data_IF_502503779219
#
_entry.id   IF_502503779219
#
_cell.length_a   1.000
_cell.length_b   1.000
_cell.length_c   1.000
_cell.angle_alpha   90.00
_cell.angle_beta   90.00
_cell.angle_gamma   90.00
#
_symmetry.space_group_name_H-M   'P 1'
#
loop_
_entity.id
_entity.type
_entity.pdbx_description
1 polymer ?
#
# COMPACT_ATOMS: atom_id res chain seq x y z
N UNK A 1 -0.56 16.67 -4.07
CA UNK A 1 -0.95 15.52 -4.89
C UNK A 1 -1.32 14.35 -4.17
N UNK A 2 -0.34 14.00 -3.30
CA UNK A 2 -0.85 12.74 -2.06
C UNK A 2 -1.71 13.12 -0.90
N UNK A 3 -2.05 14.58 -0.58
CA UNK A 3 -3.33 14.94 -0.15
C UNK A 3 -4.55 14.67 -0.75
N UNK A 4 -4.25 15.02 -2.06
CA UNK A 4 -5.74 15.10 -2.88
C UNK A 4 -6.09 13.98 -3.07
N UNK A 5 -5.33 12.83 -3.76
CA UNK A 5 -5.56 11.66 -4.80
C UNK A 5 -5.41 10.39 -3.28
N UNK A 6 -3.96 10.27 -3.17
CA UNK A 6 -4.07 8.74 -2.33
C UNK A 6 -4.87 8.93 -0.75
N UNK A 7 -4.33 10.46 0.14
CA UNK A 7 -4.72 10.38 1.05
C UNK A 7 -6.57 9.85 1.42
N UNK A 8 -7.60 10.29 0.06
CA UNK A 8 -9.53 9.62 0.17
C UNK A 8 -9.04 8.60 0.69
N UNK A 9 -8.05 7.51 -0.59
CA UNK A 9 -7.89 6.02 -0.05
C UNK A 9 -7.41 5.42 0.53
N UNK A 10 -6.03 6.23 1.45
CA UNK A 10 -5.59 5.49 2.99
C UNK A 10 -6.42 5.63 3.42
N UNK A 11 -7.32 6.46 3.71
CA UNK A 11 -8.19 6.85 4.92
C UNK A 11 -9.55 5.82 5.16
N UNK A 12 -9.69 5.50 3.69
CA UNK A 12 -10.71 4.24 3.49
C UNK A 12 -10.21 2.82 3.70
N UNK A 13 -8.67 2.60 2.97
CA UNK A 13 -8.25 1.44 3.59
C UNK A 13 -7.91 1.33 5.10
N UNK A 14 -7.75 2.50 5.61
CA UNK A 14 -7.22 2.61 7.10
C UNK A 14 -8.26 2.26 8.35
N UNK A 15 -9.29 2.60 7.51
CA UNK A 15 -10.69 2.13 8.21
C UNK A 15 -10.89 0.62 8.08
N UNK A 16 -10.17 0.30 7.14
CA UNK A 16 -10.97 -1.45 6.91
C UNK A 16 -10.11 -2.13 7.75
N UNK A 17 -8.32 -1.76 7.60
CA UNK A 17 -7.58 -2.10 8.54
C UNK A 17 -7.59 -1.79 10.08
N UNK A 18 -8.35 -0.78 10.51
CA UNK A 18 -8.62 -0.78 11.89
C UNK A 18 -9.73 -1.70 12.21
N UNK A 19 -10.85 -2.27 11.79
CA UNK A 19 -12.22 -2.94 11.36
C UNK A 19 -11.13 -4.63 11.96
N UNK A 20 -10.39 -4.89 11.04
CA UNK A 20 -8.93 -6.26 11.00
C UNK A 20 -8.67 -5.96 11.94
N UNK A 21 -8.35 -5.05 12.61
CA UNK A 21 -7.15 -4.99 13.72
C UNK A 21 -5.59 -5.07 13.24
N UNK A 22 -5.31 -5.07 11.98
CA UNK A 22 -4.68 -5.02 11.13
C UNK A 22 -3.47 -4.35 10.67
N UNK A 23 -3.50 -3.30 11.54
CA UNK A 23 -2.87 -1.60 11.31
C UNK A 23 -2.74 -1.48 13.16
N UNK A 24 -1.63 -0.64 13.43
CA UNK A 24 -1.81 -0.32 14.94
C UNK A 24 -1.66 1.36 14.41
N UNK A 25 -2.40 1.90 13.42
CA UNK A 25 -1.83 2.97 13.23
C UNK A 25 -3.50 4.01 12.68
N UNK A 26 -3.73 4.65 13.42
CA UNK A 26 -5.14 5.39 12.53
C UNK A 26 -4.80 6.79 12.00
N UNK A 27 -5.67 7.74 11.41
CA UNK A 27 -5.75 8.81 10.78
C UNK A 27 -5.89 9.46 11.68
N UNK A 28 -5.44 10.82 12.11
CA UNK A 28 -6.00 11.53 12.82
C UNK A 28 -6.57 13.22 12.01
N UNK A 29 -7.73 13.29 12.00
CA UNK A 29 -8.42 14.15 11.95
C UNK A 29 -8.30 15.30 11.99
N UNK A 30 -7.44 16.17 13.18
CA UNK A 30 -7.49 16.98 13.86
C UNK A 30 -6.27 17.89 13.48
N UNK A 31 -4.94 16.38 13.03
CA UNK A 31 -3.57 17.02 13.23
C UNK A 31 -3.62 16.40 11.52
N UNK A 32 -4.63 16.00 10.74
CA UNK A 32 -4.53 15.40 9.43
C UNK A 32 -3.08 14.86 8.92
N UNK A 33 -2.66 14.00 10.12
CA UNK A 33 -1.77 13.04 9.97
C UNK A 33 -2.04 11.87 10.24
N UNK A 34 -1.30 10.49 10.08
CA UNK A 34 -1.33 9.25 10.79
C UNK A 34 -0.38 9.19 11.60
N UNK A 35 -1.13 8.54 12.86
CA UNK A 35 -0.92 8.15 14.15
C UNK A 35 -0.71 7.09 14.70
N UNK A 36 0.18 6.86 15.58
CA UNK A 36 -0.20 5.68 16.26
C UNK A 36 -1.03 5.41 16.64
N UNK A 37 -2.10 3.98 17.15
CA UNK A 37 -3.20 4.08 17.75
C UNK A 37 -2.77 3.94 19.38
N UNK A 38 -3.51 4.85 20.24
CA UNK A 38 -2.98 4.87 21.90
C UNK A 38 -3.62 3.43 22.44
N UNK A 39 -4.72 2.22 21.96
CA UNK A 39 -5.62 1.01 22.42
C UNK A 39 -4.23 0.31 22.07
N UNK A 40 -4.36 -0.43 23.01
CA UNK A 40 -3.24 -1.13 24.04
C UNK A 40 -3.61 -2.62 23.44
N UNK A 41 -4.71 -3.02 23.22
CA UNK A 41 -5.40 -3.95 23.00
C UNK A 41 -5.43 -4.76 21.32
N UNK A 42 -5.63 -3.49 20.55
CA UNK A 42 -5.47 -2.95 19.46
C UNK A 42 -3.71 -3.75 18.95
N UNK A 43 -2.52 -2.88 19.74
CA UNK A 43 -1.37 -3.39 19.74
C UNK A 43 -1.30 -4.49 19.77
N UNK A 44 -1.42 -5.38 20.90
CA UNK A 44 -1.36 -6.61 21.46
C UNK A 44 -1.76 -7.66 20.52
N UNK A 45 -3.29 -7.54 19.82
CA UNK A 45 -3.92 -8.42 18.39
C UNK A 45 -3.22 -8.36 17.27
N UNK A 46 -2.65 -7.10 16.82
CA UNK A 46 -1.55 -6.72 15.98
C UNK A 46 -0.17 -7.83 15.67
N UNK A 47 -0.02 -7.56 17.01
CA UNK A 47 1.48 -8.16 17.12
C UNK A 47 0.78 -10.23 16.66
N UNK A 48 -0.21 -10.18 17.60
CA UNK A 48 -0.61 -11.41 17.65
C UNK A 48 -0.47 -12.23 15.85
N UNK A 49 -0.88 -11.51 15.23
CA UNK A 49 -1.44 -11.52 13.83
C UNK A 49 -0.20 -11.83 13.10
N UNK A 50 0.46 -10.79 13.16
CA UNK A 50 2.31 -10.75 12.93
C UNK A 50 3.22 -12.16 12.98
N UNK A 51 2.81 -12.37 13.88
CA UNK A 51 3.37 -13.54 14.09
C UNK A 51 2.63 -15.12 13.86
N UNK A 52 1.76 -14.57 13.80
CA UNK A 52 0.26 -16.10 12.80
C UNK A 52 0.60 -16.08 11.58
N UNK A 53 0.98 -14.78 10.81
CA UNK A 53 1.52 -14.58 9.55
C UNK A 53 2.88 -15.43 8.78
N UNK A 54 3.75 -15.86 10.40
CA UNK A 54 4.59 -16.15 9.94
C UNK A 54 4.72 -17.46 10.44
N UNK A 55 4.25 -17.77 11.05
CA UNK A 55 3.60 -19.08 11.08
C UNK A 55 3.00 -20.19 10.28
N UNK A 56 1.56 -19.19 9.58
CA UNK A 56 1.04 -19.61 8.59
C UNK A 56 1.43 -19.63 6.90
N UNK A 57 2.56 -18.60 6.90
CA UNK A 57 3.40 -18.71 5.90
C UNK A 57 4.64 -19.92 5.47
N UNK A 58 5.06 -20.32 6.84
CA UNK A 58 6.33 -21.20 7.52
C UNK A 58 5.35 -22.72 6.80
N UNK A 59 4.16 -23.20 7.52
CA UNK A 59 3.31 -24.28 7.53
C UNK A 59 2.82 -24.01 5.91
N UNK A 60 2.97 -23.11 4.70
CA UNK A 60 2.41 -22.95 4.12
C UNK A 60 3.57 -23.83 3.15
N UNK A 61 4.87 -22.76 3.18
CA UNK A 61 6.40 -23.29 2.32
C UNK A 61 6.23 -24.98 2.94
N UNK A 62 6.47 -25.30 3.92
CA UNK A 62 6.29 -26.91 4.89
C UNK A 62 6.00 -27.95 3.53
N UNK A 63 4.41 -27.62 3.55
CA UNK A 63 3.21 -27.97 3.06
C UNK A 63 4.41 -28.08 1.00
N UNK A 64 4.21 -26.95 1.00
CA UNK A 64 4.82 -27.04 -0.81
C UNK A 64 5.82 -28.06 -0.75
N UNK A 65 6.83 -27.67 0.06
CA UNK A 65 7.81 -28.64 0.23
C UNK A 65 7.88 -30.35 0.31
N UNK A 66 7.20 -30.55 1.69
CA UNK A 66 7.16 -31.61 1.77
C UNK A 66 5.74 -32.40 1.99
N UNK A 67 4.89 -31.72 1.47
CA UNK A 67 3.95 -32.19 0.81
C UNK A 67 3.49 -33.24 0.29
N UNK A 68 2.30 -34.13 0.68
CA UNK A 68 2.36 -35.19 -0.74
C UNK A 68 1.63 -34.45 -1.78
N UNK A 69 1.04 -33.49 -2.12
CA UNK A 69 0.81 -33.12 -3.28
C UNK A 69 1.55 -33.34 -4.65
N UNK A 70 0.73 -33.01 -5.72
CA UNK A 70 1.74 -33.43 -6.78
C UNK A 70 2.18 -32.36 -7.47
N UNK A 71 3.06 -32.52 -8.56
CA UNK A 71 3.77 -31.14 -9.09
C UNK A 71 3.56 -30.05 -9.44
N UNK A 72 1.98 -30.32 -10.35
CA UNK A 72 1.37 -29.71 -11.27
C UNK A 72 0.70 -28.42 -9.57
N UNK A 73 -0.11 -29.34 -8.79
CA UNK A 73 -0.37 -28.57 -7.51
C UNK A 73 0.46 -27.59 -6.61
N UNK A 74 1.46 -27.85 -5.99
CA UNK A 74 2.32 -27.51 -5.81
C UNK A 74 2.81 -26.48 -6.43
N UNK A 75 2.90 -26.10 -7.80
CA UNK A 75 3.38 -24.98 -9.13
C UNK A 75 1.92 -23.89 -8.67
N UNK A 76 0.88 -24.70 -8.21
CA UNK A 76 -0.44 -23.66 -8.12
C UNK A 76 -0.31 -23.21 -6.76
N UNK A 77 0.10 -23.86 -5.88
CA UNK A 77 0.45 -23.44 -4.47
C UNK A 77 1.17 -22.44 -4.20
N UNK A 78 2.43 -22.00 -5.18
CA UNK A 78 3.39 -21.45 -5.05
C UNK A 78 2.92 -19.94 -5.12
N UNK A 79 2.23 -19.68 -6.15
CA UNK A 79 1.88 -18.64 -6.49
C UNK A 79 0.89 -17.78 -5.56
N UNK A 80 0.12 -18.72 -4.43
CA UNK A 80 -0.57 -18.33 -3.27
C UNK A 80 0.65 -18.02 -2.11
N UNK A 81 1.80 -19.00 -2.04
CA UNK A 81 2.61 -18.89 -1.16
C UNK A 81 3.31 -17.26 -1.13
N UNK A 82 3.93 -17.42 -2.49
CA UNK A 82 4.73 -15.84 -2.66
C UNK A 82 3.92 -14.94 -2.30
N UNK A 83 2.50 -14.26 -2.96
CA UNK A 83 1.82 -13.55 -2.78
C UNK A 83 1.43 -13.35 -1.07
N UNK A 84 1.43 -14.10 -0.23
CA UNK A 84 1.15 -14.67 1.30
C UNK A 84 2.79 -13.81 2.27
N UNK A 85 3.98 -14.55 1.36
CA UNK A 85 4.84 -14.07 2.01
C UNK A 85 5.33 -12.65 1.83
N UNK A 86 5.48 -12.60 0.74
CA UNK A 86 5.74 -10.97 0.19
C UNK A 86 5.31 -9.94 1.02
N UNK A 87 3.31 -9.84 1.29
CA UNK A 87 2.90 -9.18 1.92
C UNK A 87 3.13 -9.88 3.98
N UNK A 88 3.34 -10.92 3.98
CA UNK A 88 3.93 -10.81 5.33
C UNK A 88 5.16 -10.00 5.68
N UNK A 89 6.06 -10.53 4.34
CA UNK A 89 7.26 -9.23 4.85
C UNK A 89 7.04 -8.23 4.76
N UNK A 90 6.22 -7.44 3.87
CA UNK A 90 5.83 -5.85 4.19
C UNK A 90 4.96 -5.69 5.30
N UNK A 91 4.19 -6.50 5.86
CA UNK A 91 3.53 -6.41 7.25
C UNK A 91 4.65 -6.26 8.24
N UNK A 92 5.44 -6.95 7.96
CA UNK A 92 6.48 -7.27 9.43
C UNK A 92 6.45 -5.51 9.98
N UNK A 93 6.22 -5.57 10.85
CA UNK A 93 6.17 -4.59 11.98
C UNK A 93 6.18 -4.51 13.24
N UNK A 94 6.86 -5.57 14.07
CA UNK A 94 6.41 -6.00 15.40
C UNK A 94 7.13 -5.26 16.29
N UNK A 95 8.15 -4.40 15.98
CA UNK A 95 8.45 -3.04 16.82
C UNK A 95 8.04 -2.26 16.86
N UNK A 96 6.53 -2.28 16.07
CA UNK A 96 6.21 -0.66 15.85
C UNK A 96 7.03 0.32 15.55
N UNK A 97 8.33 0.17 14.17
CA UNK A 97 9.10 1.07 13.95
C UNK A 97 8.14 1.99 13.16
N UNK A 98 8.22 3.51 13.50
CA UNK A 98 7.16 4.85 12.88
C UNK A 98 7.85 4.71 11.39
N UNK A 99 8.87 4.47 11.07
CA UNK A 99 9.46 4.85 9.27
C UNK A 99 8.49 4.90 8.69
N UNK A 100 7.61 4.13 8.23
CA UNK A 100 6.82 4.08 7.19
C UNK A 100 5.39 4.77 7.21
N UNK A 101 5.45 5.65 8.06
CA UNK A 101 4.32 6.56 8.49
C UNK A 101 5.15 8.12 8.39
N UNK A 102 6.55 7.78 9.00
CA UNK A 102 7.04 8.69 8.73
C UNK A 102 7.10 9.30 6.99
N UNK A 103 7.47 8.50 6.64
CA UNK A 103 7.28 8.87 4.93
C UNK A 103 6.01 9.42 4.64
N UNK A 104 5.16 8.69 4.80
CA UNK A 104 3.78 9.48 4.20
C UNK A 104 2.97 10.66 5.03
N UNK A 105 3.58 10.49 6.21
CA UNK A 105 3.23 11.90 6.95
C UNK A 105 4.44 13.02 6.63
N UNK A 106 5.68 13.11 5.68
CA UNK A 106 6.29 13.94 5.11
C UNK A 106 5.87 14.06 3.99
N UNK A 107 5.01 12.88 3.42
CA UNK A 107 4.31 13.98 2.25
C UNK A 107 3.40 14.93 2.35
N UNK A 108 2.59 14.71 3.49
CA UNK A 108 1.43 15.17 3.54
C UNK A 108 2.07 16.71 4.35
N UNK A 109 2.71 17.22 5.28
CA UNK A 109 3.53 18.09 5.51
C UNK A 109 4.05 18.39 4.34
N UNK A 110 5.00 18.36 3.90
CA UNK A 110 5.70 18.96 2.45
C UNK A 110 4.36 19.51 1.44
N UNK A 111 3.43 19.04 1.56
CA UNK A 111 2.08 19.48 0.40
C UNK A 111 1.80 20.99 1.40
N UNK A 112 1.34 20.10 2.68
CA UNK A 112 0.32 21.43 3.48
C UNK A 112 1.89 22.38 3.54
N UNK A 113 3.14 22.51 3.86
CA UNK A 113 3.44 23.78 3.94
C UNK A 113 4.65 24.17 3.13
N UNK A 114 5.17 23.49 1.91
CA UNK A 114 5.77 23.17 0.66
C UNK A 114 4.93 23.78 -0.46
N UNK A 115 3.80 23.17 -0.95
CA UNK A 115 3.28 23.70 -1.79
C UNK A 115 1.63 24.10 -1.98
N UNK A 116 1.81 24.88 -0.78
CA UNK A 116 -0.04 25.62 -0.85
C UNK A 116 -0.43 26.63 -1.57
N UNK A 117 0.39 27.50 -2.38
CA UNK A 117 0.41 28.22 -3.32
C UNK A 117 1.01 27.57 -4.72
N UNK A 118 1.76 26.45 -5.00
CA UNK A 118 1.48 25.93 -6.22
C UNK A 118 0.60 24.97 -6.69
N UNK A 119 -0.12 24.20 -5.48
CA UNK A 119 -0.62 23.31 -5.75
C UNK A 119 -2.11 23.25 -6.35
N UNK A 120 -2.73 24.42 -6.30
CA UNK A 120 -4.46 25.11 -6.93
C UNK A 120 -3.89 24.93 -8.26
N UNK A 121 -2.87 25.23 -8.68
CA UNK A 121 -2.84 26.07 -10.63
C UNK A 121 -2.64 24.72 -11.55
N UNK A 122 -2.21 23.34 -10.70
CA UNK A 122 -1.16 22.29 -11.18
C UNK A 122 -2.05 21.00 -11.45
N UNK A 123 -2.82 21.11 -12.65
CA UNK A 123 -3.61 19.45 -13.06
C UNK A 123 -3.01 18.55 -12.83
N UNK A 124 -3.59 17.19 -12.06
CA UNK A 124 -2.93 16.24 -12.26
C UNK A 124 -2.44 15.63 -13.04
N UNK A 125 -0.93 15.41 -12.84
CA UNK A 125 -0.24 14.81 -14.06
C UNK A 125 -0.92 13.49 -14.67
N UNK A 126 -0.35 13.22 -15.88
CA UNK A 126 -1.27 11.93 -16.23
C UNK A 126 -0.65 10.42 -15.53
N UNK A 127 0.63 10.26 -15.28
CA UNK A 127 1.04 9.69 -14.37
C UNK A 127 0.43 9.28 -12.96
N UNK A 128 -0.01 10.57 -12.41
CA UNK A 128 -0.60 10.60 -11.12
C UNK A 128 -2.01 10.08 -10.96
N UNK A 129 -2.62 10.17 -12.38
CA UNK A 129 -4.14 9.49 -13.02
C UNK A 129 -4.03 8.20 -12.82
N UNK A 130 -2.93 7.92 -13.39
CA UNK A 130 -3.03 6.13 -13.65
C UNK A 130 -2.32 5.89 -12.46
N UNK A 131 -1.99 5.69 -11.64
CA UNK A 131 -1.38 5.03 -10.45
C UNK A 131 -2.58 5.44 -9.31
N UNK A 132 -3.08 6.56 -9.13
CA UNK A 132 -4.67 6.41 -9.07
C UNK A 132 -5.87 5.39 -9.17
N UNK A 133 -5.78 5.67 -10.17
CA UNK A 133 -6.77 4.38 -10.80
C UNK A 133 -6.42 2.45 -10.45
N UNK A 134 -4.76 2.49 -10.70
CA UNK A 134 -4.11 0.93 -10.37
C UNK A 134 -4.92 1.05 -8.96
N UNK A 135 -4.00 2.13 -7.75
CA UNK A 135 -4.72 1.86 -6.20
C UNK A 135 -5.77 1.26 -6.27
N UNK A 136 -6.89 1.84 -7.02
CA UNK A 136 -8.56 1.19 -6.53
C UNK A 136 -8.82 0.53 -7.05
N UNK A 137 -8.01 0.13 -8.23
CA UNK A 137 -8.19 -1.71 -8.87
C UNK A 137 -7.32 -2.44 -7.85
N UNK A 138 -6.77 -2.17 -7.64
CA UNK A 138 -5.70 -3.03 -6.14
C UNK A 138 -7.02 -2.78 -4.87
N UNK A 139 -6.75 -1.89 -4.35
CA UNK A 139 -7.68 -2.10 -3.14
C UNK A 139 -9.09 -3.03 -3.44
N UNK A 140 -9.93 -3.17 -4.81
CA UNK A 140 -10.81 -3.79 -4.75
C UNK A 140 -10.19 -5.06 -4.89
N UNK A 141 -8.84 -5.31 -5.83
CA UNK A 141 -8.60 -6.52 -5.89
C UNK A 141 -8.16 -7.71 -4.63
N UNK A 142 -8.06 -6.79 -3.13
CA UNK A 142 -7.58 -7.04 -2.38
C UNK A 142 -8.61 -7.96 -1.44
N UNK A 143 -10.11 -7.15 -1.60
CA UNK A 143 -11.26 -7.36 -1.04
C UNK A 143 -11.55 -9.00 -2.06
N UNK A 144 -11.75 -9.03 -3.13
CA UNK A 144 -12.43 -9.96 -4.20
C UNK A 144 -11.02 -11.25 -4.19
N UNK A 145 -9.98 -11.25 -3.94
CA UNK A 145 -9.24 -12.04 -3.80
C UNK A 145 -9.61 -12.84 -2.77
N UNK A 146 -9.32 -12.90 -0.83
CA UNK A 146 -10.00 -13.65 -0.12
C UNK A 146 -11.20 -13.99 -0.25
N UNK A 147 -12.84 -13.36 -1.05
CA UNK A 147 -13.67 -13.60 -1.36
C UNK A 147 -13.40 -14.81 -1.98
N UNK A 148 -12.65 -14.82 -3.51
CA UNK A 148 -12.84 -15.99 -4.36
C UNK A 148 -11.59 -17.42 -4.11
N UNK A 149 -11.32 -17.05 -2.88
CA UNK A 149 -10.36 -18.13 -2.03
C UNK A 149 -11.56 -18.91 -1.19
N UNK A 150 -12.51 -18.29 -0.61
CA UNK A 150 -13.63 -19.10 -0.23
C UNK A 150 -14.24 -19.93 -1.22
N UNK A 151 -14.29 -19.59 -2.48
CA UNK A 151 -15.61 -19.97 -3.52
C UNK A 151 -14.27 -21.56 -4.18
N UNK A 152 -12.89 -21.04 -4.35
CA UNK A 152 -12.12 -22.14 -4.95
C UNK A 152 -12.24 -23.23 -3.48
N UNK A 153 -11.80 -23.02 -2.32
CA UNK A 153 -11.76 -23.58 -1.39
C UNK A 153 -13.15 -24.48 -1.28
N UNK A 154 -14.38 -23.76 -0.98
CA UNK A 154 -15.67 -24.54 -1.22
C UNK A 154 -15.68 -25.33 -2.81
N UNK A 155 -14.85 -25.43 -3.59
CA UNK A 155 -15.09 -26.32 -4.61
C UNK A 155 -13.95 -27.42 -4.61
N UNK A 156 -12.74 -26.68 -4.43
CA UNK A 156 -11.68 -27.79 -4.21
C UNK A 156 -11.01 -27.59 -2.43
N UNK A 157 -11.37 -28.55 -1.44
CA UNK A 157 -10.74 -28.01 -0.05
C UNK A 157 -9.30 -28.62 0.20
N UNK A 158 -8.70 -29.40 -0.91
CA UNK A 158 -7.64 -30.18 -0.65
C UNK A 158 -6.40 -29.50 -1.77
N UNK A 159 -6.54 -28.12 -1.79
CA UNK A 159 -5.69 -27.50 -2.76
C UNK A 159 -4.85 -26.64 -2.15
N UNK A 160 -3.45 -27.05 -2.23
CA UNK A 160 -2.38 -26.63 -1.75
C UNK A 160 -2.37 -25.11 -2.15
N UNK A 161 -1.54 -24.14 -0.82
CA UNK A 161 -0.92 -24.84 0.28
C UNK A 161 -1.75 -24.73 1.44
N UNK A 162 -3.13 -24.92 1.37
CA UNK A 162 -4.47 -24.15 2.42
C UNK A 162 -4.17 -25.65 3.30
N UNK A 163 -4.29 -25.30 4.72
CA UNK A 163 -4.64 -25.91 5.95
C UNK A 163 -4.87 -27.43 5.47
N UNK A 164 -6.02 -27.63 5.00
CA UNK A 164 -6.95 -28.80 4.49
C UNK A 164 -6.03 -29.96 3.89
N UNK A 165 -5.09 -29.29 2.88
CA UNK A 165 -4.08 -30.04 2.14
C UNK A 165 -3.44 -30.48 2.64
N UNK A 166 -3.20 -30.19 4.52
CA UNK A 166 -1.84 -30.57 4.95
C UNK A 166 -1.98 -31.74 5.04
N UNK A 167 -3.50 -32.25 5.68
CA UNK A 167 -3.96 -33.49 5.77
C UNK A 167 -3.81 -34.76 4.93
N UNK A 168 -3.22 -35.77 5.47
CA UNK A 168 -2.60 -37.16 4.22
C UNK A 168 -4.42 -37.30 4.03
N UNK A 169 -5.10 -37.51 4.76
CA UNK A 169 -6.58 -37.58 4.75
C UNK A 169 -7.64 -36.88 3.95
N UNK A 170 -7.25 -36.20 3.41
CA UNK A 170 -7.75 -34.81 3.03
C UNK A 170 -9.38 -35.31 1.77
N UNK A 171 -8.98 -35.85 1.28
CA UNK A 171 -10.17 -37.07 0.02
C UNK A 171 -10.94 -37.94 0.78
N UNK A 172 -10.22 -38.61 2.02
CA UNK A 172 -10.64 -39.34 2.62
C UNK A 172 -11.85 -38.71 3.06
N UNK A 173 -11.89 -37.61 4.04
CA UNK A 173 -12.37 -36.68 4.43
C UNK A 173 -13.25 -36.01 4.25
N UNK A 174 -13.61 -36.08 2.86
CA UNK A 174 -14.58 -34.90 2.39
C UNK A 174 -15.49 -35.95 1.89
N UNK A 175 -14.88 -37.45 0.82
CA UNK A 175 -16.09 -38.24 0.27
C UNK A 175 -17.08 -39.55 1.40
N UNK A 176 -16.27 -39.57 2.81
CA UNK A 176 -17.22 -40.67 3.14
C UNK A 176 -18.79 -40.19 3.68
N UNK A 177 -19.58 -41.19 3.12
CA UNK A 177 -20.76 -40.99 3.21
C UNK A 177 -21.54 -41.18 4.96
N UNK A 178 -22.43 -40.15 5.69
CA UNK A 178 -23.15 -41.00 6.37
C UNK A 178 -22.88 -42.05 8.32
N UNK A 179 -21.62 -40.80 8.44
CA UNK A 179 -21.73 -41.13 10.07
C UNK A 179 -22.01 -39.99 11.05
N UNK A 180 -22.73 -40.37 12.11
CA UNK A 180 -23.06 -38.95 13.55
C UNK A 180 -22.56 -37.79 13.50
N UNK A 181 -20.89 -37.92 13.31
CA UNK A 181 -19.71 -37.17 13.04
C UNK A 181 -19.80 -36.74 11.82
N UNK A 182 -21.35 -36.36 10.91
CA UNK A 182 -21.05 -35.45 9.65
C UNK A 182 -21.28 -34.10 10.11
N UNK A 183 -22.34 -33.86 11.21
CA UNK A 183 -22.21 -32.27 11.41
C UNK A 183 -21.31 -31.52 11.88
N UNK A 184 -20.24 -32.17 13.04
CA UNK A 184 -19.60 -31.80 13.74
C UNK A 184 -18.31 -31.46 12.53
N UNK A 185 -17.95 -32.41 11.39
CA UNK A 185 -17.01 -32.48 10.50
C UNK A 185 -17.50 -31.10 8.99
N UNK A 186 -18.69 -31.09 8.76
CA UNK A 186 -19.01 -30.22 8.44
C UNK A 186 -18.49 -28.63 9.01
N UNK A 187 -19.21 -28.15 10.24
CA UNK A 187 -18.92 -26.96 10.73
C UNK A 187 -17.37 -26.69 11.18
N UNK A 188 -16.04 -28.40 11.03
CA UNK A 188 -14.89 -27.97 11.18
C UNK A 188 -14.31 -27.50 10.07
N UNK A 189 -14.98 -27.68 8.87
CA UNK A 189 -14.34 -27.31 7.46
C UNK A 189 -14.91 -26.00 7.15
N UNK A 190 -16.54 -26.01 7.24
CA UNK A 190 -16.70 -24.30 7.00
C UNK A 190 -15.35 -23.30 8.12
N UNK A 191 -15.39 -23.97 9.24
CA UNK A 191 -14.20 -23.29 9.97
C UNK A 191 -13.35 -22.64 9.93
N UNK A 192 -12.47 -23.58 8.77
CA UNK A 192 -11.15 -23.98 8.37
C UNK A 192 -11.29 -22.68 7.25
N UNK A 193 -12.57 -22.89 6.41
CA UNK A 193 -12.72 -21.72 5.13
C UNK A 193 -12.43 -20.55 5.62
N UNK A 194 -13.50 -20.40 6.70
CA UNK A 194 -13.35 -19.04 7.39
C UNK A 194 -12.00 -18.46 8.25
N UNK A 195 -11.03 -19.45 8.71
CA UNK A 195 -9.85 -19.57 9.35
C UNK A 195 -9.03 -18.64 8.01
N UNK A 196 -9.10 -19.62 7.02
CA UNK A 196 -8.14 -19.16 5.87
C UNK A 196 -8.44 -17.82 5.13
N UNK A 197 -9.61 -17.76 4.79
CA UNK A 197 -10.42 -16.31 4.30
C UNK A 197 -9.69 -14.90 5.50
N UNK A 198 -9.96 -15.19 6.91
CA UNK A 198 -9.60 -14.42 7.87
C UNK A 198 -8.19 -13.91 7.68
N UNK A 199 -7.25 -15.31 7.68
CA UNK A 199 -5.84 -15.26 7.93
C UNK A 199 -5.62 -14.26 6.12
N UNK A 200 -5.99 -14.24 5.29
CA UNK A 200 -5.33 -13.82 3.97
C UNK A 200 -6.24 -12.85 3.54
N UNK A 201 -7.51 -12.19 4.03
CA UNK A 201 -8.07 -11.15 4.13
C UNK A 201 -6.60 -9.60 5.13
N UNK A 202 -6.49 -10.22 6.19
CA UNK A 202 -5.86 -9.88 6.97
C UNK A 202 -4.66 -9.45 6.80
N UNK A 203 -3.76 -10.31 6.01
CA UNK A 203 -2.09 -10.98 5.43
C UNK A 203 -2.15 -9.64 4.42
N UNK A 204 -3.38 -9.41 3.31
CA UNK A 204 -3.17 -8.68 2.03
C UNK A 204 -3.22 -7.43 2.53
N UNK A 205 -4.06 -7.00 2.91
CA UNK A 205 -4.84 -5.80 3.65
C UNK A 205 -4.05 -4.83 4.34
N UNK A 206 -3.55 -5.58 5.46
CA UNK A 206 -1.77 -4.89 6.43
C UNK A 206 -0.72 -4.74 5.93
N UNK A 207 -0.66 -5.61 4.47
CA UNK A 207 0.85 -5.87 4.04
C UNK A 207 0.70 -4.60 2.83
N UNK A 208 -0.52 -4.38 1.89
CA UNK A 208 -0.58 -3.94 0.69
C UNK A 208 -0.41 -2.56 1.26
N UNK A 209 -0.61 -2.13 2.74
CA UNK A 209 -1.10 -0.34 2.95
C UNK A 209 1.00 0.16 3.03
N UNK A 210 1.73 -0.51 3.37
CA UNK A 210 3.28 -0.03 3.00
C UNK A 210 3.56 0.28 1.68
N UNK A 211 3.44 -1.20 1.02
CA UNK A 211 3.52 -0.98 -0.22
C UNK A 211 2.51 -0.41 -1.53
N UNK A 212 1.43 0.10 -1.08
CA UNK A 212 0.49 0.65 -1.30
C UNK A 212 0.97 2.39 -1.39
N UNK A 213 0.94 2.66 -0.29
CA UNK A 213 0.88 4.27 0.28
C UNK A 213 2.39 4.70 0.39
N UNK A 214 3.42 3.92 1.16
CA UNK A 214 4.62 4.39 1.51
C UNK A 214 5.16 4.04 -0.03
N UNK A 215 5.44 3.07 -0.58
CA UNK A 215 6.19 2.67 -1.72
C UNK A 215 5.56 3.64 -2.89
N UNK A 216 4.71 2.76 -3.56
CA UNK A 216 3.83 3.49 -4.88
C UNK A 216 3.44 4.95 -4.86
N UNK A 217 2.87 5.03 -3.89
CA UNK A 217 2.58 6.71 -3.94
C UNK A 217 3.41 7.44 -3.68
N UNK A 218 4.34 7.13 -2.65
CA UNK A 218 5.54 7.93 -2.45
C UNK A 218 6.96 8.04 -3.74
N UNK A 219 6.78 6.81 -4.75
CA UNK A 219 7.53 7.13 -5.66
C UNK A 219 7.17 8.38 -6.87
N UNK A 220 5.79 7.67 -6.85
CA UNK A 220 4.93 9.03 -7.70
C UNK A 220 4.78 10.71 -7.34
N UNK A 221 4.51 10.42 -6.07
CA UNK A 221 5.41 11.96 -5.70
C UNK A 221 6.19 12.37 -5.59
N UNK A 222 7.24 11.72 -5.21
CA UNK A 222 8.58 12.08 -5.56
C UNK A 222 8.78 12.39 -7.16
N UNK A 223 8.34 11.91 -8.05
CA UNK A 223 8.80 11.75 -9.39
C UNK A 223 7.88 13.24 -10.00
N UNK A 224 7.04 13.58 -9.43
CA UNK A 224 6.08 14.54 -9.66
C UNK A 224 6.55 15.97 -8.90
N UNK A 225 7.12 15.67 -7.53
CA UNK A 225 7.61 16.88 -6.75
C UNK A 225 8.87 17.56 -8.08
N UNK A 226 9.68 16.55 -8.30
CA UNK A 226 10.69 16.80 -8.90
C UNK A 226 10.73 17.24 -10.57
N UNK A 227 9.33 16.88 -11.17
CA UNK A 227 9.09 17.96 -12.36
C UNK A 227 8.34 19.46 -12.03
N UNK A 228 8.15 19.81 -10.59
CA UNK A 228 7.08 21.11 -10.42
C UNK A 228 8.94 21.72 -10.20
N UNK A 229 10.23 21.12 -9.57
CA UNK A 229 11.36 21.67 -9.17
C UNK A 229 11.70 22.24 -10.38
N UNK A 230 11.97 21.51 -11.36
CA UNK A 230 12.30 21.63 -12.77
C UNK A 230 11.51 22.88 -13.41
N UNK A 231 10.52 22.87 -13.53
CA UNK A 231 9.15 24.55 -13.79
C UNK A 231 9.75 25.33 -12.89
N UNK A 232 10.27 25.33 -11.76
CA UNK A 232 10.82 25.93 -11.12
C UNK A 232 11.82 26.50 -11.40
N UNK A 233 12.80 25.86 -11.94
CA UNK A 233 13.90 25.93 -12.24
C UNK A 233 14.30 27.23 -13.45
N UNK A 234 13.59 26.55 -14.39
CA UNK A 234 13.54 26.90 -16.13
C UNK A 234 12.87 28.31 -15.35
N UNK A 235 11.44 28.63 -14.62
CA UNK A 235 11.04 29.77 -14.46
C UNK A 235 12.22 30.77 -13.99
N UNK A 236 13.20 30.23 -12.83
CA UNK A 236 14.03 31.70 -12.30
C UNK A 236 15.58 31.80 -13.29
N UNK A 237 15.51 30.75 -14.27
CA UNK A 237 16.25 30.72 -15.27
C UNK A 237 15.75 32.02 -16.42
N UNK A 238 14.58 32.04 -16.78
CA UNK A 238 13.84 32.85 -17.34
C UNK A 238 13.72 33.98 -16.51
N UNK A 239 13.45 34.25 -15.23
CA UNK A 239 13.18 35.32 -14.71
C UNK A 239 15.09 36.16 -14.67
N UNK A 240 15.92 35.34 -14.52
CA UNK A 240 17.34 35.92 -14.27
C UNK A 240 17.85 36.49 -15.85
N UNK A 241 17.42 35.77 -17.13
CA UNK A 241 17.74 36.27 -18.72
C UNK A 241 17.03 37.33 -18.53
N UNK A 242 15.23 38.04 -17.85
CA UNK A 242 14.79 39.27 -18.03
C UNK A 242 15.47 40.10 -17.90
N UNK A 243 15.96 39.59 -16.29
CA UNK A 243 16.47 40.85 -15.11
C UNK A 243 17.73 41.90 -15.88
N UNK A 244 18.29 40.23 -16.63
CA UNK A 244 20.02 40.79 -17.12
C UNK A 244 19.44 41.63 -18.28
N UNK A 245 18.59 41.36 -19.58
CA UNK A 245 18.53 42.46 -20.75
C UNK A 245 17.74 43.76 -19.94
N UNK A 246 17.42 43.71 -19.00
CA UNK A 246 16.73 44.87 -18.64
C UNK A 246 17.27 46.15 -18.08
N UNK A 247 18.93 45.08 -17.02
CA UNK A 247 19.89 45.95 -16.75
C UNK A 247 20.75 46.13 -17.83
N UNK A 248 21.30 45.46 -18.91
CA UNK A 248 21.88 45.56 -20.00
C UNK A 248 21.35 47.56 -21.10
N UNK A 249 19.92 47.29 -20.62
CA UNK A 249 19.32 48.34 -21.73
C UNK A 249 19.24 49.32 -20.92
N UNK A 250 19.39 49.63 -19.31
CA UNK A 250 19.10 50.58 -18.90
C UNK A 250 20.50 51.36 -18.63
N UNK A 251 21.62 50.24 -18.74
CA UNK A 251 23.08 51.24 -18.58
C UNK A 251 23.30 52.05 -20.34
N UNK A 252 22.52 51.36 -21.21
CA UNK A 252 22.49 51.65 -22.73
C UNK A 252 22.01 53.12 -23.09
N UNK A 253 20.91 53.27 -21.97
CA UNK A 253 20.21 54.54 -22.31
C UNK A 253 21.03 55.83 -21.34
N UNK A 254 21.46 55.47 -20.38
CA UNK A 254 22.49 56.39 -19.19
C UNK A 254 23.67 56.74 -20.19
N UNK A 255 24.40 56.02 -20.74
CA UNK A 255 25.31 56.81 -21.85
C UNK A 255 24.35 57.45 -22.95
N UNK A 256 23.44 57.73 -23.16
CA UNK A 256 23.16 58.67 -24.55
C UNK A 256 22.55 59.94 -24.10
N UNK A 257 22.22 60.23 -22.16
CA UNK A 257 21.87 61.44 -21.77
C UNK A 257 23.10 61.98 -21.29
N UNK A 258 24.48 61.45 -21.21
CA UNK A 258 25.68 61.73 -20.82
C UNK A 258 26.29 62.41 -22.00
N UNK A 259 25.80 62.40 -23.15
CA UNK A 259 26.62 62.41 -24.43
C UNK A 259 25.82 64.05 -24.82
N UNK A 260 25.00 64.95 -24.56
CA UNK A 260 24.43 65.87 -25.41
C UNK A 260 24.75 67.28 -24.30
N UNK A 261 25.47 66.97 -23.72
CA UNK A 261 25.60 68.62 -22.68
C UNK A 261 26.89 69.41 -23.79
N UNK A 262 28.16 68.89 -24.13
CA UNK A 262 29.41 69.50 -24.48
C UNK A 262 29.09 70.34 -26.31
N UNK A 263 28.37 71.22 -26.26
CA UNK A 263 28.50 72.43 -27.07
C UNK A 263 28.07 73.60 -27.38
N UNK A 264 28.59 74.64 -25.84
CA UNK A 264 28.51 76.11 -26.48
C UNK A 264 29.42 76.66 -25.69
#
# INVERSE_FOLDING_TARGET
>A
MYSSYFLPILKQHLRMCSFLKGLPFEYDDETGLVVKTRCHGTIIIFKLQCLLSVLYCSAMFLNLVIGPSTLIEKLKGVIFFLMYFNTTIARWNYSLDPTPIQVINSFLKYEATTLRGAQRSMPPSRSALAMTLYMRIVEISIIFIPGMLILILSYQPCLPPFILSMSRSCESTYFTPWTCCHRVRKLMIVGVHLFETWMGLHIIVSGYTWLGFALFAGITCIVHYFRILERYVIYIRFLFYVLNERVHSADLNLFEITGTTGHA
#
